data_IF_236260300639
#
_entry.id   IF_236260300639
#
_cell.length_a   1.000
_cell.length_b   1.000
_cell.length_c   1.000
_cell.angle_alpha   90.00
_cell.angle_beta   90.00
_cell.angle_gamma   90.00
#
_symmetry.space_group_name_H-M   'P 1'
#
loop_
_entity.id
_entity.type
_entity.pdbx_description
1 polymer ?
#
# COMPACT_ATOMS: atom_id res chain seq x y z
N UNK A 1 5.96 -17.09 81.04
CA UNK A 1 3.84 -17.94 81.12
C UNK A 1 2.99 -16.74 80.73
N UNK A 2 2.43 -17.14 79.51
CA UNK A 2 0.96 -16.91 78.80
C UNK A 2 1.57 -15.59 77.72
N UNK A 3 1.32 -16.39 76.63
CA UNK A 3 1.30 -15.56 75.75
C UNK A 3 -0.06 -14.44 74.92
N UNK A 4 -0.07 -13.78 74.35
CA UNK A 4 -0.77 -13.81 72.69
C UNK A 4 -0.55 -12.80 72.05
N UNK A 5 -0.40 -13.60 70.45
CA UNK A 5 0.07 -12.86 69.44
C UNK A 5 -1.57 -11.64 69.07
N UNK A 6 -0.69 -11.08 68.41
CA UNK A 6 -1.78 -9.93 67.31
C UNK A 6 -1.55 -10.19 65.96
N UNK A 7 -2.51 -10.60 65.61
CA UNK A 7 -2.04 -10.30 63.79
C UNK A 7 -3.08 -8.88 63.36
N UNK A 8 -2.19 -8.22 63.00
CA UNK A 8 -2.66 -6.81 62.29
C UNK A 8 -3.35 -7.53 60.77
N UNK A 9 -4.44 -7.55 59.73
CA UNK A 9 -4.89 -7.96 59.07
C UNK A 9 -4.87 -6.80 58.56
N UNK A 10 -3.91 -6.73 57.39
CA UNK A 10 -4.15 -5.77 56.35
C UNK A 10 -4.20 -6.38 55.05
N UNK A 11 -5.84 -5.01 54.85
CA UNK A 11 -7.13 -5.63 53.95
C UNK A 11 -6.53 -4.69 53.01
N UNK A 12 -5.47 -5.62 51.95
CA UNK A 12 -4.95 -4.97 50.24
C UNK A 12 -6.49 -5.23 49.72
N UNK A 13 -7.30 -3.67 49.33
CA UNK A 13 -8.34 -3.66 48.33
C UNK A 13 -8.01 -4.05 46.64
N UNK A 14 -8.27 -5.26 46.90
CA UNK A 14 -7.77 -5.68 45.34
C UNK A 14 -9.01 -4.50 44.31
N UNK A 15 -8.42 -3.30 43.43
CA UNK A 15 -9.07 -2.83 42.46
C UNK A 15 -9.16 -3.51 41.47
N UNK A 16 -9.96 -5.02 40.97
CA UNK A 16 -10.01 -5.16 39.51
C UNK A 16 -10.62 -4.44 38.84
N UNK A 17 -9.33 -3.37 37.98
CA UNK A 17 -9.28 -2.99 36.86
C UNK A 17 -10.20 -3.98 35.70
N UNK A 18 -11.58 -3.80 35.13
CA UNK A 18 -12.02 -4.84 34.45
C UNK A 18 -11.17 -4.15 32.76
N UNK A 19 -10.45 -4.63 32.21
CA UNK A 19 -9.81 -4.25 31.23
C UNK A 19 -11.11 -4.31 29.81
N UNK A 20 -11.67 -3.10 29.85
CA UNK A 20 -12.59 -3.51 28.25
C UNK A 20 -11.35 -4.07 26.92
N UNK A 21 -11.53 -5.22 26.54
CA UNK A 21 -11.05 -5.24 25.04
C UNK A 21 -11.99 -4.31 23.87
N UNK A 22 -10.68 -3.56 23.80
CA UNK A 22 -11.10 -2.84 22.49
C UNK A 22 -11.36 -3.68 21.16
N UNK A 23 -13.05 -3.58 20.83
CA UNK A 23 -13.09 -4.10 19.73
C UNK A 23 -12.53 -3.94 18.07
N UNK A 24 -11.63 -2.49 18.65
CA UNK A 24 -11.09 -1.94 17.39
C UNK A 24 -10.18 -1.89 16.88
N UNK A 25 -9.47 -2.03 15.26
CA UNK A 25 -8.38 -2.47 14.72
C UNK A 25 -8.10 -1.07 14.38
N UNK A 26 -6.28 -1.28 14.91
CA UNK A 26 -5.31 -0.22 14.58
C UNK A 26 -4.69 -0.75 13.33
N UNK A 27 -4.69 0.25 12.68
CA UNK A 27 -3.35 -0.01 10.86
C UNK A 27 -2.66 1.20 11.02
N UNK A 28 -1.99 0.94 10.22
CA UNK A 28 -1.00 1.81 9.34
C UNK A 28 -1.21 2.16 8.50
N UNK A 29 -1.07 3.13 7.77
CA UNK A 29 -1.76 4.08 6.35
C UNK A 29 -0.68 5.55 5.76
N UNK A 30 -0.71 4.99 4.35
CA UNK A 30 -0.25 6.03 4.22
C UNK A 30 -0.21 7.63 4.23
N UNK A 31 0.36 8.22 4.82
CA UNK A 31 0.28 9.97 5.11
C UNK A 31 0.44 10.78 3.33
N UNK A 32 -0.35 12.11 3.16
CA UNK A 32 -0.45 12.64 2.09
C UNK A 32 1.06 13.00 1.68
N UNK A 33 2.18 13.33 2.87
CA UNK A 33 3.44 13.68 2.03
C UNK A 33 4.35 12.51 2.08
N UNK A 34 4.39 11.55 2.20
CA UNK A 34 4.46 10.09 1.33
C UNK A 34 4.39 9.71 0.40
N UNK A 35 2.87 10.00 0.31
CA UNK A 35 2.40 9.79 -1.11
C UNK A 35 2.92 10.62 -2.22
N UNK A 36 3.02 12.29 -2.34
CA UNK A 36 3.33 13.11 -2.82
C UNK A 36 5.25 12.40 -3.27
N UNK A 37 5.89 12.58 -1.86
CA UNK A 37 6.96 12.33 -2.29
C UNK A 37 7.43 10.58 -3.14
N UNK A 38 6.60 9.56 -2.57
CA UNK A 38 6.19 8.47 -3.59
C UNK A 38 6.34 8.84 -4.95
N UNK A 39 5.20 9.40 -5.54
CA UNK A 39 4.57 9.91 -6.86
C UNK A 39 5.86 10.80 -7.60
N UNK A 40 6.93 11.49 -6.67
CA UNK A 40 7.75 12.26 -7.07
C UNK A 40 8.94 11.45 -7.64
N UNK A 41 9.35 10.59 -6.68
CA UNK A 41 10.40 9.77 -6.92
C UNK A 41 9.90 8.63 -8.28
N UNK A 42 8.85 8.73 -8.37
CA UNK A 42 8.51 7.41 -9.48
C UNK A 42 8.50 8.61 -10.80
N UNK A 43 8.43 9.44 -10.83
CA UNK A 43 8.07 10.52 -12.09
C UNK A 43 9.61 10.73 -11.87
N UNK A 44 10.42 11.18 -11.10
CA UNK A 44 12.21 10.98 -11.42
C UNK A 44 12.71 9.83 -11.87
N UNK A 45 12.16 8.63 -11.71
CA UNK A 45 13.10 7.16 -12.00
C UNK A 45 12.58 7.42 -13.81
N UNK A 46 11.04 7.15 -13.78
CA UNK A 46 10.84 7.15 -15.49
C UNK A 46 11.37 8.15 -16.10
N UNK A 47 11.04 9.37 -16.18
CA UNK A 47 12.08 10.58 -16.88
C UNK A 47 13.09 10.12 -17.09
N UNK A 48 14.11 9.64 -16.07
CA UNK A 48 15.67 9.34 -16.09
C UNK A 48 15.62 7.92 -16.90
N UNK A 49 14.98 7.66 -17.95
CA UNK A 49 14.63 6.79 -18.83
C UNK A 49 14.18 7.09 -19.88
N UNK A 50 13.60 8.37 -20.28
CA UNK A 50 12.86 9.28 -21.17
C UNK A 50 11.38 8.67 -21.57
N UNK A 51 11.04 8.11 -20.04
CA UNK A 51 9.31 7.72 -20.25
C UNK A 51 8.32 8.95 -20.02
N UNK A 52 7.49 9.17 -20.44
CA UNK A 52 6.19 10.23 -20.58
C UNK A 52 5.04 9.24 -19.43
N UNK A 53 4.95 9.23 -18.25
CA UNK A 53 3.90 8.70 -17.95
C UNK A 53 3.15 9.70 -16.40
N UNK A 54 1.88 9.08 -16.57
CA UNK A 54 1.37 9.42 -15.10
C UNK A 54 1.17 8.40 -13.66
N UNK A 55 1.49 9.15 -12.52
CA UNK A 55 2.11 8.24 -11.10
C UNK A 55 0.72 8.55 -10.47
N UNK A 56 -0.02 7.26 -9.76
CA UNK A 56 -1.35 7.70 -9.13
C UNK A 56 -1.03 6.64 -7.51
N UNK A 57 -0.95 7.13 -6.49
CA UNK A 57 -0.70 6.75 -5.40
C UNK A 57 -2.19 6.81 -4.40
N UNK A 58 -2.55 5.77 -4.09
CA UNK A 58 -4.29 4.81 -2.95
C UNK A 58 -3.14 5.00 -1.57
N UNK A 59 -4.18 5.43 -0.82
CA UNK A 59 -3.88 4.63 0.51
C UNK A 59 -4.63 3.37 0.73
N UNK A 60 -4.33 2.86 1.92
CA UNK A 60 -5.01 1.66 2.65
C UNK A 60 -6.68 1.40 2.46
N UNK A 61 -7.02 2.55 2.07
CA UNK A 61 -8.69 2.53 2.01
C UNK A 61 -9.36 2.07 0.29
N UNK A 62 -8.09 2.27 -0.20
CA UNK A 62 -7.94 2.45 -1.98
C UNK A 62 -8.35 3.82 -2.45
N UNK A 63 -8.52 4.96 -1.72
CA UNK A 63 -8.62 6.30 -1.82
C UNK A 63 -7.42 6.71 -2.72
N UNK A 64 -7.66 7.55 -3.59
CA UNK A 64 -6.32 8.12 -4.09
C UNK A 64 -5.65 9.91 -2.92
N UNK A 65 -4.51 9.33 -3.04
CA UNK A 65 -3.63 10.76 -2.17
C UNK A 65 -3.25 11.49 -2.87
N UNK A 66 -2.44 11.09 -3.91
CA UNK A 66 -1.66 11.63 -4.88
C UNK A 66 -1.69 11.31 -6.23
N UNK A 67 -2.00 12.58 -7.51
CA UNK A 67 -1.97 11.96 -8.57
C UNK A 67 -0.57 13.07 -9.21
N UNK A 68 0.52 12.58 -10.33
CA UNK A 68 0.82 13.19 -11.23
C UNK A 68 1.22 12.41 -12.87
N UNK A 69 0.93 13.90 -13.42
CA UNK A 69 0.79 13.39 -15.20
C UNK A 69 2.07 14.42 -15.69
N UNK A 70 2.87 13.87 -16.46
CA UNK A 70 3.86 14.71 -17.45
C UNK A 70 3.35 15.04 -18.20
N UNK A 71 3.77 16.25 -19.11
CA UNK A 71 3.09 16.50 -20.03
C UNK A 71 2.93 16.31 -21.67
N UNK A 72 3.28 15.36 -21.94
CA UNK A 72 3.90 14.51 -23.13
C UNK A 72 3.13 12.67 -22.22
N UNK A 73 2.74 12.67 -21.27
CA UNK A 73 2.09 11.63 -21.23
C UNK A 73 0.35 11.35 -21.37
N UNK A 74 0.07 10.50 -22.12
CA UNK A 74 -1.09 10.09 -22.97
C UNK A 74 -2.35 9.93 -22.08
N UNK A 75 -3.63 10.33 -22.31
CA UNK A 75 -4.56 10.91 -21.06
C UNK A 75 -4.99 9.57 -20.58
N UNK A 76 -5.00 8.63 -20.98
CA UNK A 76 -5.63 7.31 -20.81
C UNK A 76 -4.89 6.89 -19.46
N UNK A 77 -3.49 7.33 -19.28
CA UNK A 77 -2.64 7.01 -18.38
C UNK A 77 -3.35 6.89 -16.95
N UNK A 78 -3.47 8.53 -16.53
CA UNK A 78 -4.06 8.44 -15.18
C UNK A 78 -5.06 7.62 -14.87
N UNK A 79 -6.38 7.52 -15.35
CA UNK A 79 -7.10 6.58 -14.71
C UNK A 79 -6.54 4.93 -14.53
N UNK A 80 -5.53 4.39 -16.03
CA UNK A 80 -4.97 3.27 -16.08
C UNK A 80 -3.58 3.25 -14.79
N UNK A 81 -2.99 4.04 -14.31
CA UNK A 81 -2.29 4.49 -12.94
C UNK A 81 -2.92 3.96 -12.15
N UNK A 82 -4.02 4.41 -11.70
CA UNK A 82 -4.92 4.52 -10.32
C UNK A 82 -5.79 2.76 -10.35
N UNK A 83 -5.85 2.36 -11.48
CA UNK A 83 -6.56 1.10 -11.98
C UNK A 83 -5.47 0.24 -11.37
N UNK A 84 -4.22 0.52 -11.92
CA UNK A 84 -2.94 -0.66 -11.19
C UNK A 84 -2.53 -0.49 -10.06
N UNK A 85 -2.76 0.56 -9.51
CA UNK A 85 -2.68 0.60 -8.05
C UNK A 85 -3.55 -0.02 -7.71
N UNK A 86 -4.81 0.11 -7.31
CA UNK A 86 -6.25 -0.51 -7.59
C UNK A 86 -6.41 -2.06 -7.27
N UNK A 87 -5.29 -2.63 -8.32
CA UNK A 87 -5.09 -4.16 -8.50
C UNK A 87 -4.39 -4.60 -7.08
N UNK A 88 -3.05 -3.66 -7.53
CA UNK A 88 -1.96 -3.84 -6.83
C UNK A 88 -2.59 -3.88 -5.07
N UNK A 89 -3.17 -2.89 -4.78
CA UNK A 89 -3.71 -3.17 -3.32
C UNK A 89 -4.63 -3.82 -2.70
N UNK A 90 -5.59 -3.97 -3.92
CA UNK A 90 -6.26 -5.45 -3.71
C UNK A 90 -5.85 -6.60 -3.35
N UNK A 91 -5.33 -6.86 -4.36
CA UNK A 91 -4.53 -8.01 -4.61
C UNK A 91 -3.27 -8.66 -3.63
N UNK A 92 -2.95 -7.48 -2.76
CA UNK A 92 -1.81 -7.30 -2.32
C UNK A 92 -0.69 -8.32 -3.26
N UNK A 93 -0.60 -7.82 -4.13
CA UNK A 93 0.42 -8.75 -5.16
C UNK A 93 0.58 -7.43 -5.79
N UNK A 94 1.72 -7.38 -7.45
CA UNK A 94 1.95 -6.49 -8.27
C UNK A 94 0.88 -6.75 -9.56
N UNK A 95 0.60 -5.37 -9.87
CA UNK A 95 -0.64 -5.66 -11.28
C UNK A 95 -0.05 -6.67 -12.40
N UNK A 96 1.17 -6.56 -12.61
CA UNK A 96 1.86 -7.77 -13.64
C UNK A 96 1.84 -9.24 -12.53
N UNK A 97 2.03 -9.21 -11.66
CA UNK A 97 1.55 -10.92 -11.45
C UNK A 97 0.26 -11.28 -10.94
N UNK A 98 -0.19 -10.31 -10.98
CA UNK A 98 -2.04 -10.83 -11.18
C UNK A 98 -2.26 -10.70 -12.53
N UNK A 99 -1.39 -10.23 -13.83
CA UNK A 99 -2.11 -10.42 -14.92
C UNK A 99 -1.26 -11.58 -15.53
N UNK A 100 -0.13 -11.70 -14.67
CA UNK A 100 0.58 -13.42 -15.12
C UNK A 100 0.02 -14.79 -14.63
N UNK A 101 -1.00 -14.33 -13.68
CA UNK A 101 -1.58 -15.32 -13.06
C UNK A 101 -2.90 -15.78 -14.05
N UNK A 102 -3.45 -14.27 -14.51
CA UNK A 102 -4.43 -14.47 -15.48
C UNK A 102 -4.43 -15.31 -16.22
N UNK A 103 -3.42 -15.16 -17.12
CA UNK A 103 -2.87 -15.69 -18.34
C UNK A 103 -2.55 -17.26 -17.99
N UNK A 104 -1.78 -17.66 -17.56
CA UNK A 104 -1.68 -19.06 -17.08
C UNK A 104 -2.46 -19.85 -16.31
N UNK A 105 -3.36 -19.46 -15.71
CA UNK A 105 -4.56 -20.23 -14.71
C UNK A 105 -5.37 -20.01 -15.40
N UNK A 106 -6.86 -20.90 -16.00
CA UNK A 106 -7.80 -20.80 -16.56
C UNK A 106 -8.73 -20.06 -15.45
N UNK A 107 -8.65 -20.77 -14.36
CA UNK A 107 -9.84 -20.23 -12.85
C UNK A 107 -9.72 -18.89 -12.61
N UNK A 108 -8.65 -18.24 -13.42
CA UNK A 108 -8.25 -16.77 -13.17
C UNK A 108 -8.38 -16.01 -14.06
N UNK A 109 -8.74 -16.48 -15.28
CA UNK A 109 -8.64 -15.53 -16.82
C UNK A 109 -9.73 -14.12 -16.45
N UNK A 110 -10.87 -14.73 -15.58
CA UNK A 110 -12.05 -13.16 -15.27
C UNK A 110 -11.50 -12.29 -14.65
N UNK A 111 -11.06 -12.48 -13.76
CA UNK A 111 -10.02 -11.48 -12.72
C UNK A 111 -10.04 -10.32 -13.25
N UNK A 112 -9.70 -10.01 -14.78
CA UNK A 112 -9.63 -8.57 -15.15
C UNK A 112 -11.13 -8.22 -15.27
N UNK A 113 -12.30 -9.37 -15.35
CA UNK A 113 -13.81 -8.16 -15.30
C UNK A 113 -13.93 -7.47 -13.96
N UNK A 114 -13.35 -7.85 -12.74
CA UNK A 114 -13.18 -7.23 -11.53
C UNK A 114 -13.35 -5.33 -11.44
N UNK A 115 -14.67 -5.06 -11.61
CA UNK A 115 -14.58 -3.13 -11.42
C UNK A 115 -13.58 -2.68 -10.88
N UNK A 116 -12.50 -1.89 -11.50
CA UNK A 116 -11.33 -1.42 -11.08
C UNK A 116 -10.28 -2.17 -11.19
N UNK A 117 -10.27 -3.01 -11.91
CA UNK A 117 -9.27 -4.11 -12.12
C UNK A 117 -8.44 -3.68 -13.38
N UNK A 118 -6.87 -3.57 -13.57
CA UNK A 118 -6.35 -3.41 -14.74
C UNK A 118 -5.40 -4.42 -14.45
N UNK A 119 -5.16 -5.15 -15.33
CA UNK A 119 -4.34 -6.45 -15.16
C UNK A 119 -3.18 -6.33 -16.43
N UNK A 120 -2.41 -5.00 -16.00
CA UNK A 120 -1.11 -4.96 -16.84
C UNK A 120 0.23 -4.17 -15.53
N UNK A 121 0.90 -4.75 -15.87
CA UNK A 121 2.17 -4.24 -15.20
C UNK A 121 2.38 -2.33 -14.57
N UNK A 122 2.84 -2.33 -13.03
CA UNK A 122 3.09 -1.50 -13.13
C UNK A 122 2.61 -0.30 -11.85
N UNK A 123 1.54 -1.40 -11.16
CA UNK A 123 1.14 -1.49 -9.65
C UNK A 123 1.99 -2.15 -8.93
N UNK A 124 1.95 -1.72 -7.70
CA UNK A 124 3.06 -2.33 -6.83
C UNK A 124 2.28 -1.65 -5.54
N UNK A 125 2.41 -3.00 -4.61
CA UNK A 125 2.10 -2.72 -3.16
C UNK A 125 2.84 -2.39 -2.18
N UNK A 126 2.46 -1.27 -1.48
CA UNK A 126 3.36 -0.41 -0.53
C UNK A 126 3.24 -0.57 0.80
N UNK A 127 4.46 -1.47 1.34
CA UNK A 127 4.76 -1.83 2.89
C UNK A 127 5.33 -0.81 3.85
N UNK A 128 4.83 -0.92 4.73
CA UNK A 128 5.59 -0.67 6.14
C UNK A 128 5.80 -1.95 6.58
N UNK A 129 7.27 -2.82 7.02
CA UNK A 129 7.47 -3.66 7.60
C UNK A 129 6.71 -4.85 6.66
N UNK A 130 5.81 -6.02 7.04
CA UNK A 130 4.71 -6.76 6.29
C UNK A 130 2.93 -6.06 6.09
N UNK A 131 3.48 -5.17 6.78
CA UNK A 131 1.72 -4.56 6.33
C UNK A 131 1.56 -3.56 5.28
N UNK A 132 0.55 -3.76 4.27
CA UNK A 132 0.46 -3.16 3.17
C UNK A 132 -0.07 -1.67 3.54
N UNK A 133 0.03 -0.69 3.54
CA UNK A 133 -0.48 0.57 3.87
C UNK A 133 -1.07 1.58 2.71
N UNK A 134 -0.75 0.62 1.01
CA UNK A 134 -0.92 1.66 0.01
C UNK A 134 -0.78 1.05 -1.41
N UNK A 135 -0.76 1.63 -2.19
CA UNK A 135 0.14 1.44 -3.43
C UNK A 135 0.45 2.54 -4.50
N UNK A 136 0.91 2.44 -4.76
CA UNK A 136 1.73 3.00 -6.33
C UNK A 136 1.35 2.24 -7.51
N UNK A 137 1.01 3.40 -8.53
CA UNK A 137 0.56 2.84 -10.10
C UNK A 137 0.99 3.74 -11.27
N UNK A 138 1.96 2.94 -11.92
CA UNK A 138 1.97 4.29 -12.81
C UNK A 138 1.66 3.25 -14.18
N UNK A 139 1.41 4.26 -15.57
CA UNK A 139 1.42 4.28 -16.95
C UNK A 139 1.90 5.11 -17.48
N UNK A 140 2.34 4.75 -18.62
CA UNK A 140 2.66 5.64 -19.95
C UNK A 140 4.62 5.15 -20.47
N UNK A 141 5.38 3.96 -19.62
CA UNK A 141 6.44 3.74 -20.55
C UNK A 141 6.15 2.77 -21.37
N UNK A 142 6.83 2.66 -22.55
CA UNK A 142 6.61 1.91 -23.72
C UNK A 142 6.01 -0.04 -22.94
N UNK A 143 5.87 -0.38 -21.98
CA UNK A 143 5.84 -1.51 -21.59
C UNK A 143 5.06 -1.51 -19.62
N UNK A 144 4.26 -2.35 -19.43
CA UNK A 144 4.18 -1.86 -18.28
C UNK A 144 5.18 -2.65 -16.87
N UNK A 145 5.41 -3.81 -17.62
CA UNK A 145 6.72 -3.94 -16.39
C UNK A 145 8.10 -2.69 -16.56
N UNK A 146 8.07 -2.04 -17.15
CA UNK A 146 8.79 -0.62 -17.45
C UNK A 146 8.03 0.47 -16.40
N UNK A 147 6.85 0.70 -16.38
CA UNK A 147 6.19 1.05 -15.20
C UNK A 147 7.02 0.75 -14.09
N UNK A 148 6.35 -0.77 -13.67
CA UNK A 148 6.78 -1.22 -12.28
C UNK A 148 8.01 -0.99 -12.17
N UNK A 149 8.94 -1.03 -12.69
CA UNK A 149 10.21 -0.26 -11.90
C UNK A 149 10.85 0.52 -12.15
N UNK A 150 9.97 1.89 -12.50
CA UNK A 150 9.80 3.08 -11.51
C UNK A 150 9.00 2.74 -10.43
N UNK A 151 7.94 2.00 -10.44
CA UNK A 151 7.55 2.18 -8.88
C UNK A 151 8.44 1.25 -7.68
N UNK A 152 9.39 0.08 -8.44
CA UNK A 152 10.13 -0.36 -7.48
C UNK A 152 11.42 0.68 -7.01
N UNK A 153 11.78 1.25 -7.85
CA UNK A 153 12.75 2.29 -7.69
C UNK A 153 12.22 3.18 -6.26
N UNK A 154 10.93 3.93 -6.76
CA UNK A 154 10.65 4.88 -6.09
C UNK A 154 10.28 4.51 -4.62
N UNK A 155 9.72 3.16 -4.78
CA UNK A 155 9.75 2.68 -3.51
C UNK A 155 11.11 2.37 -2.46
N UNK A 156 11.88 1.63 -3.18
CA UNK A 156 13.35 1.88 -2.99
C UNK A 156 13.61 2.49 -2.38
N UNK A 157 13.65 3.98 -2.86
CA UNK A 157 14.58 5.21 -2.48
C UNK A 157 13.77 6.15 -1.50
N UNK A 158 12.72 5.65 -1.15
CA UNK A 158 11.86 6.38 0.19
C UNK A 158 12.09 5.11 1.17
N UNK A 159 12.50 4.05 0.94
CA UNK A 159 12.24 2.93 2.28
C UNK A 159 12.43 3.21 3.58
N UNK A 160 13.40 4.25 3.79
CA UNK A 160 13.53 4.18 5.32
C UNK A 160 12.51 5.01 6.09
N UNK A 161 11.63 5.90 5.14
CA UNK A 161 10.46 6.44 6.00
C UNK A 161 9.27 5.87 5.94
N UNK A 162 9.15 4.32 5.22
CA UNK A 162 8.08 3.14 5.02
C UNK A 162 8.43 2.49 6.80
N UNK A 163 9.66 2.92 7.14
CA UNK A 163 9.95 1.78 8.61
C UNK A 163 8.89 2.06 10.07
#
# INVERSE_FOLDING_TARGET
>A
MKHSLFYTVLAAGLFAQSAFASSLITERNITLEIANKLASEAIQSCKSNNYNVAVSVIDKSGVLKAVQRMDKAGLHTVEASKMKAYTALSTQRTSEDVMKTAQSNLGAQYLGDIPGFLLLGGGVPVKSGDEVIGAIGIGGAPSGSLDQQCAFDAIQKISSELS
#
